data_IF_232994244972
#
_entry.id   IF_232994244972
#
_cell.length_a   1.000
_cell.length_b   1.000
_cell.length_c   1.000
_cell.angle_alpha   90.00
_cell.angle_beta   90.00
_cell.angle_gamma   90.00
#
_symmetry.space_group_name_H-M   'P 1'
#
loop_
_entity.id
_entity.type
_entity.pdbx_description
1 polymer ?
#
# COMPACT_ATOMS: atom_id res chain seq x y z
N UNK A 1 -25.39 -30.26 7.40
CA UNK A 1 -24.71 -29.95 8.51
C UNK A 1 -25.28 -29.29 8.92
N UNK A 2 -25.52 -29.72 11.03
CA UNK A 2 -26.68 -28.28 11.46
C UNK A 2 -25.79 -26.98 11.43
N UNK A 3 -26.89 -25.90 10.87
CA UNK A 3 -26.46 -24.43 10.67
C UNK A 3 -26.02 -23.82 11.71
N UNK A 4 -24.91 -23.55 11.57
CA UNK A 4 -24.21 -22.60 13.38
C UNK A 4 -24.36 -21.08 12.33
N UNK A 5 -25.09 -19.97 13.64
CA UNK A 5 -24.81 -19.13 13.97
C UNK A 5 -23.84 -18.09 14.57
N UNK A 6 -23.09 -17.66 14.08
CA UNK A 6 -22.26 -16.44 13.88
C UNK A 6 -22.40 -15.24 14.04
N UNK A 7 -23.12 -13.82 15.64
CA UNK A 7 -23.05 -12.83 15.92
C UNK A 7 -22.45 -12.06 16.16
N UNK A 8 -22.56 -10.70 14.89
CA UNK A 8 -21.46 -9.71 14.89
C UNK A 8 -21.74 -8.28 15.42
N UNK A 9 -20.71 -7.96 16.42
CA UNK A 9 -20.82 -6.60 16.56
C UNK A 9 -20.04 -5.77 15.90
N UNK A 10 -20.67 -4.48 15.72
CA UNK A 10 -20.16 -3.64 14.16
C UNK A 10 -19.61 -2.47 14.72
N UNK A 11 -18.25 -2.23 14.82
CA UNK A 11 -18.00 -0.33 15.07
C UNK A 11 -17.90 0.38 13.99
N UNK A 12 -18.67 1.25 13.80
CA UNK A 12 -19.14 2.06 12.34
C UNK A 12 -19.67 1.81 11.58
N UNK A 13 -20.99 2.36 11.01
CA UNK A 13 -21.76 2.08 9.95
C UNK A 13 -21.89 3.60 9.06
N UNK A 14 -20.49 3.57 8.61
CA UNK A 14 -20.29 4.22 7.54
C UNK A 14 -21.05 3.92 6.21
N UNK A 15 -20.21 3.76 4.61
CA UNK A 15 -19.61 3.39 3.55
C UNK A 15 -19.21 1.88 3.69
N UNK A 16 -18.59 1.75 4.18
CA UNK A 16 -17.90 0.45 4.54
C UNK A 16 -18.93 -0.86 5.23
N UNK A 17 -19.20 -0.10 6.14
CA UNK A 17 -20.10 -1.21 7.50
C UNK A 17 -21.73 -1.04 6.65
N UNK A 18 -22.03 -0.19 6.33
CA UNK A 18 -23.48 -0.43 4.99
C UNK A 18 -23.43 -1.11 4.08
N UNK A 19 -22.22 -0.97 3.56
CA UNK A 19 -22.26 -1.80 2.53
C UNK A 19 -21.90 -3.12 3.21
N UNK A 20 -21.13 -3.75 3.70
CA UNK A 20 -20.69 -5.12 4.54
C UNK A 20 -22.24 -5.75 5.01
N UNK A 21 -23.02 -4.97 5.43
CA UNK A 21 -24.29 -5.31 5.87
C UNK A 21 -25.33 -5.82 4.90
N UNK A 22 -25.61 -4.88 3.92
CA UNK A 22 -26.24 -5.23 2.33
C UNK A 22 -25.56 -6.85 2.18
N UNK A 23 -24.26 -6.69 1.49
CA UNK A 23 -23.75 -7.85 1.66
C UNK A 23 -23.91 -9.01 2.05
N UNK A 24 -23.71 -9.21 3.42
CA UNK A 24 -24.17 -10.30 4.42
C UNK A 24 -25.62 -10.41 4.22
N UNK A 25 -26.81 -9.53 3.87
CA UNK A 25 -27.81 -9.81 3.92
C UNK A 25 -28.23 -10.45 2.36
N UNK A 26 -27.32 -9.85 1.63
CA UNK A 26 -27.85 -10.29 0.17
C UNK A 26 -27.43 -11.53 -0.01
N UNK A 27 -26.22 -12.08 0.43
CA UNK A 27 -25.55 -13.26 -0.02
C UNK A 27 -25.42 -14.39 1.19
N UNK A 28 -26.61 -14.10 2.08
CA UNK A 28 -26.74 -14.96 3.08
C UNK A 28 -27.15 -16.20 3.17
N UNK A 29 -27.90 -16.69 2.03
CA UNK A 29 -28.09 -18.06 1.61
C UNK A 29 -27.09 -18.75 0.87
N UNK A 30 -26.36 -18.17 0.32
CA UNK A 30 -24.87 -19.04 -0.55
C UNK A 30 -24.35 -19.17 0.29
N UNK A 31 -23.64 -17.99 1.34
CA UNK A 31 -22.45 -17.79 2.58
C UNK A 31 -23.10 -19.30 2.98
N UNK A 32 -24.17 -19.64 3.80
CA UNK A 32 -25.11 -20.52 4.45
C UNK A 32 -24.98 -21.73 3.52
N UNK A 33 -24.96 -21.92 2.76
CA UNK A 33 -24.91 -23.05 1.92
C UNK A 33 -23.74 -23.60 1.91
N UNK A 34 -22.68 -22.59 1.72
CA UNK A 34 -21.51 -22.93 1.09
C UNK A 34 -20.52 -23.02 2.13
N UNK A 35 -20.81 -22.47 3.22
CA UNK A 35 -20.44 -22.64 5.13
C UNK A 35 -20.42 -23.43 6.21
N UNK A 36 -21.76 -23.51 5.92
CA UNK A 36 -22.41 -24.05 7.40
C UNK A 36 -23.00 -22.56 8.12
N UNK A 37 -22.46 -21.78 7.65
CA UNK A 37 -22.40 -20.33 8.46
C UNK A 37 -23.40 -19.28 8.75
N UNK A 38 -24.34 -19.25 9.52
CA UNK A 38 -25.42 -18.15 9.31
C UNK A 38 -24.83 -16.96 10.29
N UNK A 39 -24.77 -15.71 9.52
CA UNK A 39 -23.87 -14.78 9.58
C UNK A 39 -24.44 -13.47 9.94
N UNK A 40 -25.08 -13.25 11.32
CA UNK A 40 -26.01 -12.41 11.56
C UNK A 40 -25.23 -11.02 12.81
N UNK A 41 -25.77 -9.86 11.88
CA UNK A 41 -24.94 -8.95 12.79
C UNK A 41 -26.22 -8.63 13.98
N UNK A 42 -25.88 -8.54 15.36
CA UNK A 42 -26.78 -8.27 16.32
C UNK A 42 -27.12 -6.90 16.88
N UNK A 43 -25.51 -6.39 17.18
CA UNK A 43 -25.38 -5.04 17.33
C UNK A 43 -24.30 -3.77 16.39
N UNK A 44 -25.21 -2.36 16.66
CA UNK A 44 -23.80 -1.64 16.03
C UNK A 44 -23.87 -0.54 16.45
N UNK A 45 -22.30 -0.03 16.92
CA UNK A 45 -22.23 1.37 17.37
C UNK A 45 -21.56 2.47 16.36
N UNK A 46 -22.30 3.64 16.62
CA UNK A 46 -22.39 3.95 15.51
C UNK A 46 -22.59 5.59 16.36
N UNK A 47 -21.97 7.06 16.27
CA UNK A 47 -21.85 8.39 16.69
C UNK A 47 -22.78 9.21 16.78
N UNK A 48 -23.41 8.44 16.02
CA UNK A 48 -25.02 9.50 16.20
C UNK A 48 -26.28 8.63 15.65
N UNK A 49 -27.13 8.49 16.99
CA UNK A 49 -27.90 7.39 16.90
C UNK A 49 -29.35 8.28 16.07
N UNK A 50 -29.76 9.04 15.50
CA UNK A 50 -30.52 9.86 14.81
C UNK A 50 -30.59 10.28 12.97
N UNK A 51 -29.26 9.42 13.00
CA UNK A 51 -29.16 9.54 11.03
C UNK A 51 -29.77 8.25 10.94
N UNK A 52 -30.57 7.83 9.74
CA UNK A 52 -31.20 6.65 9.07
C UNK A 52 -30.25 5.72 8.78
N UNK A 53 -30.17 4.68 9.45
CA UNK A 53 -29.51 3.41 8.55
C UNK A 53 -30.41 2.30 8.11
N UNK A 54 -30.85 2.31 6.43
CA UNK A 54 -31.67 1.32 5.89
C UNK A 54 -30.89 0.12 5.90
N UNK A 55 -31.56 -1.07 5.76
CA UNK A 55 -30.82 -2.51 6.04
C UNK A 55 -30.31 -2.78 7.06
N UNK A 56 -30.18 -1.80 8.25
CA UNK A 56 -29.12 -2.69 9.42
C UNK A 56 -30.47 -3.72 10.11
N UNK A 57 -31.71 -4.21 9.83
CA UNK A 57 -32.36 -5.09 10.32
C UNK A 57 -32.64 -5.00 11.74
N UNK A 58 -32.83 -6.26 12.55
CA UNK A 58 -33.06 -5.85 14.30
C UNK A 58 -31.81 -5.89 14.78
N UNK A 59 -30.85 -5.41 14.32
CA UNK A 59 -29.54 -4.99 15.44
C UNK A 59 -29.56 -4.18 16.18
N UNK A 60 -29.31 -3.93 17.07
CA UNK A 60 -29.26 -3.24 18.40
C UNK A 60 -28.43 -2.21 17.89
N UNK A 61 -29.07 -0.52 18.28
CA UNK A 61 -28.39 0.62 17.81
C UNK A 61 -27.36 1.15 19.01
N UNK A 62 -26.03 1.53 19.30
CA UNK A 62 -25.92 1.73 20.24
C UNK A 62 -24.57 3.08 20.03
N UNK A 63 -24.29 3.92 20.99
CA UNK A 63 -23.16 5.07 20.87
C UNK A 63 -21.98 4.67 21.57
N UNK A 64 -22.05 3.81 22.27
CA UNK A 64 -21.40 2.75 23.35
C UNK A 64 -20.66 1.76 22.63
N UNK A 65 -19.50 1.88 22.09
CA UNK A 65 -18.58 0.98 21.09
C UNK A 65 -18.27 -0.55 22.27
N UNK A 66 -18.59 -0.17 23.91
CA UNK A 66 -18.64 -0.94 25.19
C UNK A 66 -19.35 -1.88 24.97
N UNK A 67 -20.70 -1.56 24.80
CA UNK A 67 -21.66 -2.29 25.06
C UNK A 67 -21.76 -3.46 23.62
N UNK A 68 -21.37 -2.67 22.36
CA UNK A 68 -20.87 -3.87 21.85
C UNK A 68 -19.94 -5.15 21.93
N UNK A 69 -18.66 -4.44 22.34
CA UNK A 69 -17.45 -5.63 22.97
C UNK A 69 -17.63 -6.36 23.70
N UNK A 70 -18.51 -5.55 24.90
CA UNK A 70 -18.89 -7.01 25.93
C UNK A 70 -19.96 -7.26 26.14
N UNK A 71 -21.01 -7.30 24.89
CA UNK A 71 -22.14 -7.89 24.84
C UNK A 71 -21.89 -9.69 24.86
N UNK A 72 -22.52 -10.74 25.18
CA UNK A 72 -23.01 -11.83 25.22
C UNK A 72 -23.46 -12.59 24.10
N UNK A 73 -23.96 -11.79 23.18
CA UNK A 73 -24.75 -11.73 21.65
C UNK A 73 -23.88 -11.46 20.74
N UNK A 74 -22.54 -11.14 20.99
CA UNK A 74 -21.30 -10.89 20.37
C UNK A 74 -20.44 -11.65 19.99
N UNK A 75 -20.26 -12.61 19.00
CA UNK A 75 -18.78 -13.75 18.97
C UNK A 75 -17.45 -12.84 18.25
N UNK A 76 -17.78 -12.18 17.59
CA UNK A 76 -16.92 -11.70 16.16
C UNK A 76 -17.19 -10.43 16.19
N UNK A 77 -15.92 -9.31 16.70
CA UNK A 77 -16.01 -7.88 16.08
C UNK A 77 -15.58 -7.13 14.56
N UNK A 78 -16.12 -6.03 14.31
CA UNK A 78 -15.66 -5.73 13.01
C UNK A 78 -15.77 -3.96 13.33
N UNK A 79 -13.99 -3.89 13.21
CA UNK A 79 -14.32 -2.33 13.32
C UNK A 79 -13.69 -1.35 12.07
N UNK A 80 -14.74 -0.36 11.61
CA UNK A 80 -14.25 0.33 10.44
C UNK A 80 -14.82 1.82 10.91
N UNK A 81 -14.28 2.15 11.70
CA UNK A 81 -14.25 3.82 12.23
C UNK A 81 -13.31 4.29 11.86
N UNK A 82 -12.26 4.31 11.75
CA UNK A 82 -10.62 4.57 10.96
C UNK A 82 -10.22 5.67 12.08
N UNK A 83 -10.40 5.47 13.17
CA UNK A 83 -9.82 6.61 14.17
C UNK A 83 -8.63 5.86 14.84
N UNK A 84 -7.60 6.18 14.99
CA UNK A 84 -6.42 5.31 15.53
C UNK A 84 -6.65 5.05 16.57
N UNK A 85 -6.84 5.92 17.86
CA UNK A 85 -6.50 5.92 19.25
C UNK A 85 -7.84 5.34 19.39
N UNK A 86 -9.02 5.33 18.88
CA UNK A 86 -9.88 4.76 19.73
C UNK A 86 -10.27 3.01 18.98
N UNK A 87 -9.70 3.30 18.26
CA UNK A 87 -9.94 1.73 17.78
C UNK A 87 -9.20 1.16 18.29
N UNK A 88 -7.57 1.16 18.35
CA UNK A 88 -6.81 0.92 19.27
C UNK A 88 -7.05 0.18 20.84
N UNK A 89 -7.93 0.84 21.50
CA UNK A 89 -8.47 0.44 23.01
C UNK A 89 -9.73 -0.45 22.67
N UNK A 90 -10.93 -0.10 21.43
CA UNK A 90 -11.80 -1.23 21.29
C UNK A 90 -11.50 -2.30 20.94
N UNK A 91 -10.43 -2.47 19.49
CA UNK A 91 -9.89 -3.53 19.47
C UNK A 91 -8.56 -4.21 20.66
N UNK A 92 -8.43 -3.36 21.50
CA UNK A 92 -7.77 -3.87 22.38
C UNK A 92 -8.55 -4.85 23.33
N UNK A 93 -9.43 -4.08 23.92
CA UNK A 93 -10.53 -4.57 24.74
C UNK A 93 -11.49 -5.43 23.97
N UNK A 94 -11.65 -5.97 22.63
CA UNK A 94 -12.37 -7.24 22.13
C UNK A 94 -11.30 -8.48 22.39
N UNK A 95 -9.97 -8.07 21.85
CA UNK A 95 -9.10 -9.30 21.94
C UNK A 95 -8.93 -10.11 23.57
N UNK A 96 -9.07 -8.78 24.46
CA UNK A 96 -8.93 -9.04 25.90
C UNK A 96 -9.94 -10.53 26.29
N UNK A 97 -11.13 -9.67 25.45
CA UNK A 97 -12.28 -10.74 26.11
C UNK A 97 -12.43 -11.98 24.97
N UNK A 98 -11.44 -12.08 24.47
CA UNK A 98 -10.75 -13.32 23.70
C UNK A 98 -11.76 -13.38 22.30
N UNK A 99 -12.26 -12.08 22.06
CA UNK A 99 -13.35 -11.93 20.33
C UNK A 99 -12.28 -11.60 19.28
N UNK A 100 -12.47 -12.29 18.23
CA UNK A 100 -11.80 -12.21 17.20
C UNK A 100 -12.35 -11.02 16.71
N UNK A 101 -11.58 -10.09 16.16
CA UNK A 101 -11.53 -8.43 15.25
C UNK A 101 -11.31 -8.80 13.74
N UNK A 102 -12.32 -8.00 13.03
CA UNK A 102 -11.84 -8.15 11.83
C UNK A 102 -11.66 -6.07 11.86
N UNK A 103 -10.36 -5.68 11.24
CA UNK A 103 -10.66 -3.96 10.80
C UNK A 103 -9.89 -4.18 8.98
N UNK A 104 -10.28 -2.70 9.15
CA UNK A 104 -10.25 -2.08 7.89
C UNK A 104 -9.03 -0.95 8.02
N UNK A 105 -8.50 -1.02 9.42
CA UNK A 105 -8.11 0.62 9.87
C UNK A 105 -6.37 0.31 9.59
N UNK A 106 -5.46 0.49 7.86
CA UNK A 106 -4.85 0.62 7.89
C UNK A 106 -3.69 1.41 8.76
N UNK A 107 -4.21 2.73 9.41
CA UNK A 107 -3.22 3.26 9.77
C UNK A 107 -3.05 2.69 11.35
N UNK A 108 -4.27 2.57 11.83
CA UNK A 108 -3.93 1.66 13.38
C UNK A 108 -2.74 0.82 12.94
N UNK A 109 -2.82 -0.12 12.10
CA UNK A 109 -2.04 -1.40 11.81
C UNK A 109 -0.83 -0.73 11.51
N UNK A 110 -0.56 0.17 10.82
CA UNK A 110 0.89 0.17 10.24
C UNK A 110 1.70 1.20 11.95
N UNK A 111 0.91 1.92 13.14
CA UNK A 111 1.40 1.93 14.31
C UNK A 111 1.65 1.09 15.49
N UNK A 112 0.40 0.11 15.38
CA UNK A 112 0.53 -0.22 16.70
C UNK A 112 0.22 -2.23 16.23
N UNK A 113 0.79 -2.21 14.68
CA UNK A 113 0.00 -3.66 14.51
C UNK A 113 0.78 -4.78 15.21
N UNK A 114 1.87 -4.81 15.69
CA UNK A 114 2.51 -6.00 16.64
C UNK A 114 1.88 -5.76 17.98
N UNK A 115 1.38 -4.62 18.36
CA UNK A 115 0.87 -4.74 19.55
C UNK A 115 -0.61 -5.71 19.87
N UNK A 116 -1.27 -5.09 18.50
CA UNK A 116 -2.36 -5.95 18.52
C UNK A 116 -2.34 -7.43 18.19
N UNK A 117 -1.34 -7.54 17.38
CA UNK A 117 -1.29 -9.54 16.88
C UNK A 117 -0.30 -10.26 18.45
N UNK A 118 0.08 -9.73 18.72
CA UNK A 118 0.52 -10.13 19.91
C UNK A 118 -0.47 -10.20 21.13
N UNK A 119 -1.52 -8.99 21.26
CA UNK A 119 -2.38 -9.46 21.74
C UNK A 119 -3.26 -10.69 21.45
N UNK A 120 -3.91 -10.79 20.30
CA UNK A 120 -4.54 -11.47 19.53
C UNK A 120 -4.26 -12.83 20.03
N UNK A 121 -2.98 -12.85 19.88
CA UNK A 121 -2.20 -14.49 20.02
C UNK A 121 -2.36 -14.49 21.43
N UNK A 122 -2.00 -14.15 22.35
CA UNK A 122 -2.37 -13.74 23.87
C UNK A 122 -3.41 -14.49 24.80
N UNK A 123 -4.42 -13.73 23.54
CA UNK A 123 -5.97 -13.70 24.30
C UNK A 123 -6.46 -14.57 23.51
N UNK A 124 -6.09 -15.85 22.46
CA UNK A 124 -6.51 -17.36 21.99
C UNK A 124 -7.47 -16.08 21.06
N UNK A 125 -7.26 -15.34 20.17
CA UNK A 125 -8.01 -14.54 19.16
C UNK A 125 -7.51 -14.45 18.27
N UNK A 126 -8.27 -13.68 16.91
CA UNK A 126 -7.75 -13.49 15.73
C UNK A 126 -7.94 -11.90 15.66
N UNK A 127 -7.01 -11.58 15.07
CA UNK A 127 -7.12 -10.21 14.33
C UNK A 127 -6.69 -10.49 12.30
N UNK A 128 -7.96 -10.06 11.88
CA UNK A 128 -7.95 -10.31 10.30
C UNK A 128 -8.13 -8.62 9.66
N UNK A 129 -7.46 -8.48 8.68
CA UNK A 129 -7.22 -7.45 8.11
C UNK A 129 -7.15 -7.11 6.64
N UNK A 130 -7.21 -7.95 5.68
CA UNK A 130 -7.53 -8.05 4.41
C UNK A 130 -7.80 -6.60 3.45
N UNK A 131 -8.58 -5.84 4.06
CA UNK A 131 -9.39 -4.68 4.02
C UNK A 131 -8.30 -3.45 4.13
N UNK A 132 -7.27 -3.69 4.85
CA UNK A 132 -6.03 -2.73 5.25
C UNK A 132 -5.24 -2.10 4.05
N UNK A 133 -5.41 -3.04 3.30
CA UNK A 133 -4.37 -2.78 1.97
C UNK A 133 -5.06 -3.38 0.58
N UNK A 134 -4.81 -2.49 -0.47
CA UNK A 134 -5.22 -2.50 -2.13
C UNK A 134 -7.32 -3.08 -1.90
N UNK A 135 -7.86 -2.85 -1.09
CA UNK A 135 -9.28 -2.82 -0.64
C UNK A 135 -9.57 -4.37 -1.35
N UNK A 136 -10.30 -4.36 -2.30
CA UNK A 136 -10.77 -5.82 -2.90
C UNK A 136 -9.59 -6.48 -3.61
N UNK A 137 -8.17 -6.72 -3.37
CA UNK A 137 -7.47 -7.40 -3.69
C UNK A 137 -7.08 -7.92 -2.94
N UNK A 138 -7.16 -9.71 -2.78
CA UNK A 138 -6.90 -10.71 -1.33
C UNK A 138 -4.91 -10.73 -1.40
N UNK A 139 -4.63 -9.87 -0.92
CA UNK A 139 -3.20 -9.16 -0.55
C UNK A 139 -2.89 -10.32 0.75
N UNK A 140 -3.31 -9.72 1.80
CA UNK A 140 -3.14 -10.21 2.60
C UNK A 140 -3.18 -11.84 2.90
N UNK A 141 -4.13 -12.05 2.58
CA UNK A 141 -4.52 -13.84 2.62
C UNK A 141 -3.76 -14.77 1.75
N UNK A 142 -3.47 -14.15 0.37
CA UNK A 142 -2.45 -14.41 -0.24
C UNK A 142 -1.31 -14.82 0.13
N UNK A 143 -0.48 -13.42 0.64
CA UNK A 143 0.80 -13.38 1.43
C UNK A 143 0.82 -15.18 2.87
N UNK A 144 -0.52 -14.40 3.49
CA UNK A 144 -0.38 -15.09 4.88
C UNK A 144 -0.93 -17.16 4.42
N UNK A 145 -1.24 -17.38 3.35
CA UNK A 145 -2.12 -18.71 3.12
C UNK A 145 -0.94 -19.30 1.86
N UNK A 146 -0.87 -18.76 0.79
CA UNK A 146 -1.18 -18.75 -0.47
C UNK A 146 0.57 -19.44 -0.53
N UNK A 147 1.03 -18.31 -0.10
CA UNK A 147 2.59 -17.69 -0.74
C UNK A 147 3.55 -17.99 0.85
N UNK A 148 2.68 -18.83 1.85
CA UNK A 148 3.26 -19.24 2.84
C UNK A 148 5.13 -19.86 2.99
N UNK A 149 4.82 -20.39 2.30
CA UNK A 149 6.05 -21.17 1.50
C UNK A 149 7.22 -20.93 0.29
N UNK A 150 6.54 -19.74 0.09
CA UNK A 150 7.36 -18.67 -1.11
C UNK A 150 8.58 -17.85 -0.68
N UNK A 151 9.53 -18.36 -1.02
CA UNK A 151 10.91 -17.35 -0.86
C UNK A 151 10.89 -15.90 -1.71
N UNK A 152 9.87 -15.05 -1.11
CA UNK A 152 9.22 -13.38 -1.64
C UNK A 152 10.81 -12.76 -1.50
N UNK A 153 11.06 -12.19 -2.69
CA UNK A 153 11.94 -11.41 -2.29
C UNK A 153 11.80 -9.68 -2.55
N UNK A 154 10.66 -9.64 -3.73
CA UNK A 154 10.03 -8.29 -3.39
C UNK A 154 9.07 -8.15 -4.04
N UNK A 155 8.47 -6.95 -3.27
CA UNK A 155 6.70 -6.61 -3.74
C UNK A 155 7.22 -5.51 -3.63
N UNK A 156 6.44 -5.23 -5.16
CA UNK A 156 6.15 -3.92 -6.05
C UNK A 156 4.48 -3.63 -6.27
N UNK A 157 3.99 -2.60 -5.52
CA UNK A 157 2.42 -2.28 -5.03
C UNK A 157 2.41 -0.56 -6.19
N UNK A 158 1.19 -0.46 -6.99
CA UNK A 158 0.46 0.17 -6.86
C UNK A 158 -0.73 0.34 -6.07
N UNK A 159 -0.41 1.02 -4.75
CA UNK A 159 -1.19 0.72 -3.58
C UNK A 159 -2.62 1.71 -3.15
N UNK A 160 -2.54 2.93 -4.01
CA UNK A 160 -3.28 4.07 -3.76
C UNK A 160 -3.98 4.73 -4.83
N UNK A 161 -5.16 4.49 -5.38
CA UNK A 161 -6.04 4.60 -6.55
C UNK A 161 -5.73 6.03 -6.70
N UNK A 162 -5.52 7.07 -6.15
CA UNK A 162 -6.08 8.03 -6.42
C UNK A 162 -4.43 8.71 -7.10
N UNK A 163 -3.30 8.64 -6.81
CA UNK A 163 -2.16 9.14 -7.39
C UNK A 163 -2.04 8.11 -8.54
N UNK A 164 -2.44 6.83 -8.48
CA UNK A 164 -2.93 6.24 -10.05
C UNK A 164 -3.28 6.89 -10.99
N UNK A 165 -4.78 7.49 -10.67
CA UNK A 165 -5.15 7.79 -11.67
C UNK A 165 -4.65 9.26 -11.86
N UNK A 166 -4.49 9.85 -11.67
CA UNK A 166 -3.96 11.31 -11.51
C UNK A 166 -2.13 11.08 -12.48
N UNK A 167 -1.18 10.24 -12.32
CA UNK A 167 -0.46 9.94 -13.14
C UNK A 167 -0.99 9.01 -14.21
N UNK A 168 -1.76 8.50 -14.81
CA UNK A 168 -2.24 7.89 -15.79
C UNK A 168 -2.94 9.00 -16.61
N UNK A 169 -3.65 9.83 -16.16
CA UNK A 169 -4.41 11.03 -16.39
C UNK A 169 -3.12 11.83 -17.28
N UNK A 170 -2.21 12.64 -16.31
CA UNK A 170 -1.10 12.99 -16.81
C UNK A 170 -0.48 12.37 -18.16
N UNK A 171 -0.11 10.95 -17.74
CA UNK A 171 0.37 10.26 -18.87
C UNK A 171 -0.52 10.03 -20.51
N UNK A 172 -1.49 10.04 -19.83
CA UNK A 172 -2.77 10.09 -21.47
C UNK A 172 -2.66 11.58 -22.17
N UNK A 173 -3.21 12.42 -20.89
CA UNK A 173 -4.08 13.84 -21.29
C UNK A 173 -2.43 14.96 -21.97
N UNK A 174 -1.19 14.10 -20.88
CA UNK A 174 -0.71 15.58 -21.17
C UNK A 174 -0.47 16.79 -20.08
N UNK A 175 -1.68 16.97 -19.70
CA UNK A 175 -2.07 17.91 -18.64
C UNK A 175 -1.03 18.10 -17.24
N UNK A 176 -0.69 19.47 -16.82
CA UNK A 176 -0.29 19.83 -15.53
C UNK A 176 -0.55 19.01 -14.31
N UNK A 177 0.42 18.65 -13.01
CA UNK A 177 -0.52 18.42 -11.43
C UNK A 177 -1.98 18.82 -11.12
N UNK A 178 -1.80 19.95 -11.14
CA UNK A 178 -2.82 20.46 -10.68
C UNK A 178 -4.11 20.82 -11.50
N UNK A 179 -3.99 20.75 -12.46
CA UNK A 179 -4.84 20.39 -13.25
C UNK A 179 -5.74 18.72 -12.88
N UNK A 180 -4.93 18.50 -13.11
CA UNK A 180 -5.48 16.51 -12.66
C UNK A 180 -5.54 16.50 -11.30
N UNK A 181 -5.18 17.18 -10.62
CA UNK A 181 -5.81 17.28 -9.39
C UNK A 181 -7.02 17.91 -8.68
N UNK A 182 -7.23 18.97 -9.44
CA UNK A 182 -8.77 19.49 -9.25
C UNK A 182 -10.14 18.60 -10.17
N UNK A 183 -9.26 18.34 -10.81
CA UNK A 183 -10.46 17.05 -11.86
C UNK A 183 -10.62 15.78 -10.59
N UNK A 184 -9.36 15.19 -10.03
CA UNK A 184 -9.50 13.73 -9.38
C UNK A 184 -10.73 14.98 -7.87
N UNK A 185 -10.46 15.34 -7.78
CA UNK A 185 -11.35 16.46 -6.57
C UNK A 185 -13.08 16.39 -7.18
N UNK A 186 -12.96 16.80 -7.96
CA UNK A 186 -14.06 16.91 -8.81
C UNK A 186 -14.55 15.76 -8.84
N UNK A 187 -14.43 14.60 -9.16
CA UNK A 187 -14.57 13.13 -9.33
C UNK A 187 -14.75 12.66 -8.81
N UNK A 188 -14.45 12.75 -7.08
CA UNK A 188 -14.12 12.38 -5.80
C UNK A 188 -13.16 11.14 -5.47
N UNK A 189 -12.26 10.76 -6.25
CA UNK A 189 -10.83 10.51 -6.19
C UNK A 189 -10.32 10.59 -5.27
N UNK A 190 -9.90 12.18 -5.31
CA UNK A 190 -8.98 13.00 -3.87
C UNK A 190 -10.09 13.95 -2.63
N UNK A 191 -10.24 14.07 -1.78
CA UNK A 191 -10.54 14.45 -0.80
C UNK A 191 -10.27 16.27 -0.89
N UNK A 192 -10.84 17.24 -0.19
CA UNK A 192 -10.61 18.26 -0.49
C UNK A 192 -8.97 18.50 0.29
N UNK A 193 -8.50 18.09 1.38
CA UNK A 193 -7.35 17.80 1.54
C UNK A 193 -6.56 16.64 1.13
N UNK A 194 -5.78 16.37 -0.41
CA UNK A 194 -5.67 15.75 -0.70
C UNK A 194 -3.61 15.22 -0.46
N UNK A 195 -3.46 15.67 0.58
CA UNK A 195 -1.74 15.05 1.27
C UNK A 195 -1.66 13.41 1.66
N UNK A 196 -2.49 13.14 2.42
CA UNK A 196 -2.27 12.09 2.84
C UNK A 196 -1.84 10.91 1.30
N UNK A 197 -2.63 11.43 0.01
CA UNK A 197 -2.69 10.18 -0.92
C UNK A 197 -1.48 11.08 -1.54
N UNK A 198 -1.27 12.54 -2.28
CA UNK A 198 0.02 12.98 -3.16
C UNK A 198 1.38 12.88 -2.73
N UNK A 199 1.34 13.18 -1.29
CA UNK A 199 2.62 13.01 -0.74
C UNK A 199 2.83 11.39 -0.22
N UNK A 200 2.15 10.72 -0.74
CA UNK A 200 2.25 9.34 -0.63
C UNK A 200 2.73 8.33 0.85
N UNK A 201 1.74 9.01 1.64
CA UNK A 201 1.49 8.29 3.49
C UNK A 201 0.81 7.28 3.44
N UNK A 202 -0.41 7.27 2.76
CA UNK A 202 -1.27 6.08 2.34
C UNK A 202 -0.86 5.34 2.21
N UNK A 203 0.08 5.33 0.83
CA UNK A 203 0.69 3.99 0.34
C UNK A 203 1.91 3.84 1.09
N UNK A 204 2.96 4.69 1.87
CA UNK A 204 3.93 4.34 3.12
C UNK A 204 3.27 3.24 4.25
N UNK A 205 2.07 3.99 5.06
CA UNK A 205 0.99 2.80 5.99
C UNK A 205 1.28 1.53 5.22
N UNK A 206 0.34 1.44 3.93
CA UNK A 206 0.36 -0.07 3.06
C UNK A 206 1.80 -0.86 3.41
N UNK A 207 2.85 -0.11 2.97
CA UNK A 207 3.95 -0.47 2.85
C UNK A 207 4.44 -1.18 3.61
N UNK A 208 4.42 -0.50 5.00
CA UNK A 208 4.87 -1.10 6.44
C UNK A 208 4.07 -2.52 6.60
N UNK A 209 2.46 -2.16 6.43
CA UNK A 209 2.04 -3.58 6.89
C UNK A 209 2.14 -4.69 5.60
N UNK A 210 2.66 -4.27 4.10
CA UNK A 210 2.69 -5.65 3.40
C UNK A 210 4.49 -6.07 4.06
N UNK A 211 5.21 -5.25 4.06
CA UNK A 211 6.41 -5.46 4.93
C UNK A 211 6.37 -6.54 6.13
N UNK A 212 5.39 -5.77 7.10
CA UNK A 212 5.33 -7.01 8.22
C UNK A 212 4.54 -8.47 8.10
N UNK A 213 3.72 -8.42 7.37
CA UNK A 213 3.03 -9.72 6.46
C UNK A 213 3.62 -10.33 5.59
N UNK A 214 4.49 -9.93 4.94
CA UNK A 214 5.55 -10.94 3.97
C UNK A 214 6.63 -11.51 4.41
N UNK A 215 7.42 -10.54 5.36
CA UNK A 215 8.49 -10.99 6.10
C UNK A 215 8.84 -11.41 7.34
N UNK A 216 7.24 -11.60 7.92
CA UNK A 216 7.19 -11.92 9.46
C UNK A 216 7.87 -10.99 10.46
N UNK A 217 8.38 -9.32 10.02
CA UNK A 217 9.06 -8.78 11.19
C UNK A 217 8.24 -7.25 11.38
N UNK A 218 8.61 -6.86 12.56
CA UNK A 218 7.56 -5.66 12.56
C UNK A 218 8.50 -4.34 12.23
N UNK A 219 7.62 -3.74 11.21
CA UNK A 219 7.60 -2.85 10.07
C UNK A 219 6.76 -1.66 10.92
N UNK A 220 7.06 0.04 10.65
CA UNK A 220 6.23 0.65 11.17
C UNK A 220 5.99 1.56 9.88
N UNK A 221 5.42 2.47 9.92
CA UNK A 221 5.31 3.90 8.89
C UNK A 221 6.78 4.75 9.10
N UNK A 222 7.34 4.68 9.97
CA UNK A 222 8.32 5.46 9.93
C UNK A 222 9.63 5.27 9.41
N UNK A 223 9.42 3.61 9.88
CA UNK A 223 10.67 2.97 8.76
C UNK A 223 10.37 2.78 7.22
N UNK A 224 9.77 3.44 6.86
CA UNK A 224 9.41 3.81 5.27
C UNK A 224 9.55 4.97 4.31
N UNK A 225 10.71 5.16 3.76
CA UNK A 225 11.06 6.52 3.53
C UNK A 225 10.04 6.59 2.48
N UNK A 226 9.34 7.92 2.14
CA UNK A 226 8.16 8.44 1.32
C UNK A 226 8.67 9.57 0.86
N UNK A 227 8.17 9.72 -0.81
CA UNK A 227 8.35 10.91 -1.88
C UNK A 227 7.05 10.85 -2.33
N UNK A 228 6.14 11.67 -2.17
CA UNK A 228 4.96 11.84 -2.75
C UNK A 228 5.24 12.09 -4.71
N UNK A 229 4.56 12.84 -5.29
CA UNK A 229 4.02 12.70 -6.64
C UNK A 229 3.80 14.34 -6.52
N UNK A 230 3.17 15.39 -5.41
CA UNK A 230 3.56 17.00 -6.09
C UNK A 230 4.55 17.46 -6.63
N UNK A 231 6.16 16.88 -6.45
CA UNK A 231 7.20 17.21 -7.52
C UNK A 231 6.91 16.90 -8.99
N UNK A 232 5.94 15.51 -9.46
CA UNK A 232 6.17 15.09 -10.66
C UNK A 232 5.36 16.23 -11.92
N UNK A 233 6.23 16.36 -13.16
CA UNK A 233 5.93 17.38 -14.01
C UNK A 233 5.34 16.72 -15.26
N UNK A 234 4.66 17.80 -15.66
CA UNK A 234 4.61 17.13 -17.32
C UNK A 234 5.44 16.84 -18.01
N UNK A 235 6.57 17.25 -17.85
CA UNK A 235 7.98 17.51 -18.78
C UNK A 235 8.28 16.24 -18.20
N UNK A 236 8.21 15.70 -16.80
CA UNK A 236 9.34 14.26 -16.55
C UNK A 236 8.26 13.30 -17.02
N UNK A 237 6.65 13.03 -17.06
CA UNK A 237 5.84 12.35 -17.58
C UNK A 237 6.34 12.21 -19.17
N UNK A 238 6.67 13.47 -19.96
CA UNK A 238 6.83 13.46 -21.37
C UNK A 238 8.25 12.67 -21.25
N UNK A 239 9.11 12.93 -20.98
CA UNK A 239 10.45 12.46 -20.93
C UNK A 239 10.74 10.71 -21.02
N UNK A 240 9.98 10.57 -19.66
CA UNK A 240 9.61 9.35 -19.16
C UNK A 240 9.28 8.26 -20.50
N UNK A 241 7.76 9.04 -21.20
CA UNK A 241 7.39 8.14 -22.08
C UNK A 241 8.13 8.08 -23.41
N UNK A 242 8.94 9.37 -23.55
CA UNK A 242 10.21 8.65 -24.67
C UNK A 242 11.08 8.09 -24.63
N UNK A 243 11.42 7.76 -23.36
CA UNK A 243 12.85 6.87 -23.39
C UNK A 243 11.73 5.39 -23.20
N UNK A 244 10.57 5.29 -22.93
CA UNK A 244 10.08 3.78 -22.88
C UNK A 244 9.62 3.44 -21.67
N UNK A 245 9.57 4.37 -20.64
CA UNK A 245 8.83 4.31 -19.37
C UNK A 245 7.48 5.13 -18.98
N UNK A 246 6.73 4.70 -17.82
CA UNK A 246 5.56 5.93 -17.43
C UNK A 246 5.68 5.90 -16.02
N UNK A 247 5.70 6.77 -15.35
CA UNK A 247 6.03 7.17 -13.83
C UNK A 247 4.85 6.66 -12.65
N UNK A 248 5.17 5.50 -12.18
CA UNK A 248 4.01 5.44 -10.90
C UNK A 248 4.95 5.38 -10.07
N UNK A 249 3.29 5.73 -8.79
CA UNK A 249 3.71 5.99 -7.43
C UNK A 249 4.29 4.49 -6.60
N UNK A 250 5.47 3.96 -6.72
CA UNK A 250 5.36 2.32 -5.93
C UNK A 250 5.88 2.42 -4.62
N UNK A 251 4.94 1.23 -3.67
CA UNK A 251 5.38 0.79 -2.61
C UNK A 251 6.76 -0.20 -3.28
N UNK A 252 7.31 0.00 -2.84
CA UNK A 252 8.71 -1.34 -2.58
C UNK A 252 9.12 -1.93 -1.32
N UNK A 253 8.99 -3.05 -0.87
CA UNK A 253 9.58 -3.52 -0.38
C UNK A 253 10.42 -4.92 -0.65
N UNK A 254 11.49 -5.11 0.13
CA UNK A 254 12.35 -5.78 -0.18
C UNK A 254 13.24 -6.48 0.50
N UNK A 255 13.27 -7.88 0.26
CA UNK A 255 14.29 -8.87 1.68
C UNK A 255 15.74 -8.61 0.87
N UNK A 256 16.49 -8.15 1.57
CA UNK A 256 18.27 -8.10 1.20
C UNK A 256 19.12 -8.67 2.05
N UNK A 257 19.88 -9.80 1.17
CA UNK A 257 20.99 -10.52 1.33
C UNK A 257 20.35 -11.91 1.55
N UNK A 258 20.71 -13.19 1.06
CA UNK A 258 20.84 -14.56 0.78
C UNK A 258 20.71 -15.59 1.61
N UNK A 259 21.09 -14.73 2.98
CA UNK A 259 20.91 -15.83 4.21
C UNK A 259 20.62 -14.64 5.54
N UNK A 260 19.33 -15.42 6.21
CA UNK A 260 19.18 -15.17 7.52
C UNK A 260 20.27 -14.86 8.62
N UNK A 261 20.20 -13.86 9.76
CA UNK A 261 18.89 -12.33 9.08
C UNK A 261 19.02 -12.29 8.18
N UNK A 262 17.49 -11.16 7.89
CA UNK A 262 17.76 -10.55 6.33
C UNK A 262 17.83 -9.43 6.41
N UNK A 263 18.40 -8.17 5.91
CA UNK A 263 17.68 -6.67 5.92
C UNK A 263 16.09 -6.81 5.45
N UNK A 264 15.45 -5.80 5.33
CA UNK A 264 14.00 -5.43 5.22
C UNK A 264 14.71 -3.55 4.63
N UNK A 265 14.14 -3.53 3.12
CA UNK A 265 14.18 -2.58 2.37
C UNK A 265 12.85 -2.27 2.10
N UNK A 266 12.35 -1.01 2.70
CA UNK A 266 10.76 -0.48 1.90
C UNK A 266 10.65 0.79 1.88
N UNK A 267 9.93 1.65 0.89
CA UNK A 267 10.16 2.21 0.27
C UNK A 267 8.88 2.85 -0.23
N UNK A 268 8.35 4.10 -0.53
CA UNK A 268 7.03 4.60 -1.68
C UNK A 268 7.76 6.03 -2.07
N UNK A 269 7.83 5.92 -3.54
CA UNK A 269 8.30 6.87 -4.15
C UNK A 269 8.22 6.70 -5.79
N UNK A 270 8.12 8.31 -6.53
CA UNK A 270 7.60 7.91 -8.16
C UNK A 270 8.57 7.02 -8.52
N UNK A 271 8.51 6.03 -9.26
CA UNK A 271 9.14 5.35 -10.06
C UNK A 271 8.85 5.08 -11.40
N UNK A 272 9.98 5.09 -12.20
CA UNK A 272 9.86 5.31 -13.81
C UNK A 272 9.62 3.33 -13.92
N UNK A 273 8.45 3.16 -14.51
CA UNK A 273 8.32 1.63 -14.86
C UNK A 273 8.45 1.65 -16.33
N UNK A 274 9.55 0.64 -17.24
CA UNK A 274 9.01 0.51 -18.19
C UNK A 274 8.13 -0.44 -18.90
N UNK A 275 7.81 0.14 -20.05
CA UNK A 275 6.44 -0.20 -21.12
C UNK A 275 6.10 -1.68 -20.90
N UNK A 276 6.77 -2.14 -20.93
CA UNK A 276 6.68 -4.10 -20.75
C UNK A 276 6.54 -4.34 -19.86
N UNK A 277 7.12 -3.86 -18.41
CA UNK A 277 6.59 -4.71 -17.14
C UNK A 277 4.74 -4.65 -17.10
N UNK A 278 4.57 -4.99 -16.18
CA UNK A 278 2.85 -5.50 -16.10
C UNK A 278 2.37 -4.18 -15.10
N UNK A 279 3.08 -4.24 -14.81
CA UNK A 279 2.64 -2.34 -13.55
C UNK A 279 2.41 -1.39 -14.61
N UNK A 280 3.30 -1.59 -15.56
CA UNK A 280 2.56 0.12 -16.50
C UNK A 280 1.55 -0.25 -16.88
N UNK A 281 0.95 -1.28 -17.43
CA UNK A 281 -0.90 -1.09 -17.68
C UNK A 281 -1.76 -0.79 -16.91
N UNK A 282 -1.30 -0.53 -15.70
CA UNK A 282 -2.31 -0.76 -14.51
C UNK A 282 -2.69 0.99 -14.55
N UNK A 283 -4.30 1.18 -14.87
CA UNK A 283 -4.41 2.82 -15.71
C UNK A 283 -5.99 3.19 -14.30
N UNK A 284 -5.64 4.20 -14.29
CA UNK A 284 -7.18 5.00 -13.82
C UNK A 284 -6.89 4.61 -11.95
N UNK A 285 -7.68 4.53 -11.41
CA UNK A 285 -8.01 4.35 -9.71
C UNK A 285 -7.71 2.90 -9.31
N UNK A 286 -7.19 1.77 -10.42
CA UNK A 286 -6.66 0.75 -9.91
C UNK A 286 -5.53 0.35 -9.25
N UNK A 287 -5.40 -0.81 -8.27
CA UNK A 287 -4.20 -1.09 -7.79
C UNK A 287 -3.65 -2.13 -8.18
N UNK A 288 -2.52 -2.47 -8.16
CA UNK A 288 -1.95 -4.31 -8.62
C UNK A 288 -0.93 -4.22 -7.42
N UNK A 289 -0.83 -5.33 -6.88
CA UNK A 289 0.28 -5.88 -6.23
C UNK A 289 1.41 -6.66 -6.97
N UNK A 290 2.53 -6.74 -7.72
CA UNK A 290 3.56 -7.63 -8.09
C UNK A 290 4.63 -8.10 -7.19
N UNK A 291 4.74 -9.40 -6.92
CA UNK A 291 5.22 -9.81 -6.37
C UNK A 291 6.15 -10.98 -7.20
N UNK A 292 7.59 -11.18 -6.29
CA UNK A 292 9.09 -11.69 -7.10
C UNK A 292 9.18 -12.71 -5.98
N UNK A 293 9.14 -13.87 -6.15
CA UNK A 293 9.86 -15.19 -5.15
C UNK A 293 10.72 -16.03 -6.35
N UNK A 294 11.22 -16.27 -5.41
CA UNK A 294 12.14 -18.05 -6.09
C UNK A 294 11.83 -19.09 -6.37
N UNK A 295 10.02 -19.20 -6.35
CA UNK A 295 9.80 -20.73 -6.90
C UNK A 295 8.93 -20.13 -7.99
N UNK A 296 7.95 -18.83 -7.57
CA UNK A 296 6.53 -18.80 -8.45
C UNK A 296 7.31 -17.95 -9.40
N UNK A 297 8.31 -17.41 -9.88
CA UNK A 297 8.96 -15.71 -10.55
C UNK A 297 8.30 -14.88 -10.28
N UNK A 298 6.65 -14.19 -10.73
CA UNK A 298 6.08 -13.29 -10.57
C UNK A 298 4.81 -13.65 -10.65
N UNK A 299 4.34 -12.71 -9.53
CA UNK A 299 2.43 -12.83 -9.50
C UNK A 299 2.29 -11.56 -9.72
N UNK A 300 0.88 -11.33 -10.39
CA UNK A 300 0.24 -10.05 -9.94
C UNK A 300 -1.16 -10.19 -9.42
N UNK A 301 -1.27 -9.31 -8.98
CA UNK A 301 -2.98 -9.20 -8.16
C UNK A 301 -2.80 -7.98 -8.34
N UNK A 302 -4.49 -7.64 -9.26
CA UNK A 302 -4.82 -6.66 -9.89
C UNK A 302 -6.44 -6.38 -9.60
N UNK A 303 -6.80 -5.15 -9.30
CA UNK A 303 -8.31 -4.97 -8.59
C UNK A 303 -8.67 -3.31 -8.69
N UNK A 304 -9.98 -3.74 -7.89
CA UNK A 304 -10.17 -2.04 -7.26
C UNK A 304 -9.62 -1.64 -5.58
N UNK A 305 -9.00 -0.69 -5.27
CA UNK A 305 -8.20 -0.17 -4.38
C UNK A 305 -8.82 0.09 -3.24
N UNK A 306 -10.22 0.58 -3.73
CA UNK A 306 -10.95 1.35 -2.79
C UNK A 306 -12.24 1.22 -2.84
N UNK A 307 -13.26 1.35 -2.01
CA UNK A 307 -14.66 1.70 -2.18
C UNK A 307 -15.88 1.21 -1.31
N UNK A 308 -16.91 1.73 -1.26
CA UNK A 308 -17.97 1.16 -0.37
C UNK A 308 -17.76 -0.58 -0.53
N UNK A 309 -18.53 -1.06 -1.33
CA UNK A 309 -18.62 -2.71 -1.71
C UNK A 309 -17.41 -3.23 -1.67
N UNK A 310 -16.14 -2.77 -2.74
CA UNK A 310 -14.85 -3.73 -2.93
C UNK A 310 -14.77 -3.55 -1.36
N UNK A 311 -14.36 -3.16 -0.69
CA UNK A 311 -13.79 -2.91 0.59
C UNK A 311 -14.45 -3.76 1.44
N UNK A 312 -15.78 -3.64 1.58
CA UNK A 312 -16.82 -4.26 2.79
C UNK A 312 -16.68 -6.01 1.97
N UNK A 313 -16.51 -6.16 0.60
CA UNK A 313 -16.26 -7.87 0.10
C UNK A 313 -15.18 -8.20 0.64
N UNK A 314 -14.10 -6.66 1.33
CA UNK A 314 -12.47 -8.18 1.45
C UNK A 314 -12.87 -8.38 2.91
N UNK A 315 -13.95 -7.16 3.55
CA UNK A 315 -13.77 -7.07 4.86
C UNK A 315 -15.01 -8.56 5.65
N UNK A 316 -15.67 -8.99 3.97
CA UNK A 316 -17.15 -10.40 4.61
C UNK A 316 -16.07 -11.52 4.34
N UNK A 317 -15.03 -11.45 3.77
CA UNK A 317 -14.03 -12.58 3.23
C UNK A 317 -13.14 -13.04 4.77
N UNK A 318 -12.95 -12.27 5.41
CA UNK A 318 -12.26 -12.03 6.87
C UNK A 318 -13.38 -12.86 7.54
N UNK A 319 -14.24 -12.10 7.84
CA UNK A 319 -15.69 -12.08 8.67
C UNK A 319 -15.96 -13.78 8.67
N UNK A 320 -16.00 -13.93 7.41
CA UNK A 320 -16.16 -15.70 6.91
C UNK A 320 -15.18 -16.61 7.49
N UNK A 321 -13.69 -15.90 7.11
CA UNK A 321 -12.39 -16.78 7.81
C UNK A 321 -12.95 -16.86 9.34
N UNK A 322 -13.14 -15.97 10.00
CA UNK A 322 -13.28 -15.64 11.63
C UNK A 322 -14.51 -16.26 11.81
N UNK A 323 -15.59 -16.48 11.00
CA UNK A 323 -16.66 -17.59 11.68
C UNK A 323 -16.46 -18.60 12.00
N UNK A 324 -15.31 -19.01 10.41
CA UNK A 324 -15.35 -20.52 10.42
C UNK A 324 -14.29 -21.32 11.33
N UNK A 325 -13.34 -20.56 12.15
CA UNK A 325 -12.29 -20.12 13.15
C UNK A 325 -13.45 -20.52 14.29
N UNK A 326 -14.02 -19.85 14.52
CA UNK A 326 -14.91 -19.78 15.91
C UNK A 326 -15.89 -21.24 16.15
N UNK A 327 -16.72 -21.17 15.05
CA UNK A 327 -17.43 -22.65 14.61
C UNK A 327 -16.81 -23.90 15.09
N UNK A 328 -15.74 -23.94 14.76
CA UNK A 328 -14.46 -25.24 14.37
C UNK A 328 -13.84 -25.03 16.11
N UNK A 329 -14.05 -23.93 16.86
CA UNK A 329 -13.08 -24.08 17.92
C UNK A 329 -11.25 -23.96 17.50
N UNK A 330 -11.27 -23.11 16.60
CA UNK A 330 -10.21 -23.22 15.98
C UNK A 330 -9.54 -21.65 15.74
N UNK A 331 -8.32 -21.20 16.08
CA UNK A 331 -7.75 -20.08 16.15
C UNK A 331 -6.56 -19.97 15.37
N UNK A 332 -6.00 -19.14 14.56
CA UNK A 332 -5.37 -19.44 13.53
C UNK A 332 -4.61 -17.85 14.14
N UNK A 333 -3.82 -18.23 14.44
CA UNK A 333 -1.92 -17.46 15.12
C UNK A 333 -0.94 -17.05 13.44
N UNK A 334 -1.12 -15.88 13.40
CA UNK A 334 0.16 -15.50 12.75
C UNK A 334 1.72 -15.54 14.16
N UNK A 335 2.59 -16.29 13.66
CA UNK A 335 3.73 -16.34 14.41
C UNK A 335 4.05 -14.73 14.60
N UNK A 336 4.57 -14.85 15.99
CA UNK A 336 5.44 -13.69 16.45
C UNK A 336 5.90 -12.63 15.46
N UNK A 337 6.23 -12.13 15.74
CA UNK A 337 6.99 -10.49 14.23
C UNK A 337 8.03 -10.64 14.96
N UNK A 338 8.99 -11.17 14.26
CA UNK A 338 10.44 -10.87 14.58
C UNK A 338 11.01 -9.31 14.39
N UNK A 339 12.31 -8.63 15.31
CA UNK A 339 12.20 -7.62 15.03
C UNK A 339 12.71 -7.29 13.75
N UNK A 340 12.88 -6.70 12.80
CA UNK A 340 13.18 -6.04 11.65
C UNK A 340 14.28 -5.69 11.92
N UNK A 341 15.49 -5.71 10.73
CA UNK A 341 16.75 -5.09 10.59
C UNK A 341 16.30 -4.09 9.30
N UNK A 342 15.79 -2.90 9.53
CA UNK A 342 15.61 -2.55 8.26
C UNK A 342 17.15 -1.32 7.82
N UNK A 343 16.94 -2.02 6.50
CA UNK A 343 17.94 -1.68 5.91
C UNK A 343 18.06 0.21 5.97
N UNK A 344 19.14 0.87 6.13
CA UNK A 344 19.13 1.97 5.89
C UNK A 344 19.02 3.04 4.43
N UNK A 345 18.05 3.61 4.67
CA UNK A 345 17.56 4.30 3.12
C UNK A 345 18.65 4.86 2.22
N UNK A 346 20.03 5.29 3.08
CA UNK A 346 21.00 5.36 1.70
C UNK A 346 21.58 4.19 1.52
N UNK A 347 21.55 3.47 1.92
CA UNK A 347 22.21 1.88 1.40
C UNK A 347 21.20 1.23 0.57
N UNK A 348 20.05 1.88 0.41
CA UNK A 348 19.33 1.14 -0.57
C UNK A 348 19.74 1.24 -2.21
N UNK A 349 19.41 -0.01 -2.81
CA UNK A 349 19.70 0.37 -4.30
C UNK A 349 18.63 -0.20 -5.42
N UNK A 350 19.07 1.13 -6.40
CA UNK A 350 17.97 1.28 -7.39
C UNK A 350 19.23 1.66 -8.48
N UNK A 351 18.15 1.16 -9.82
CA UNK A 351 18.95 2.30 -10.98
C UNK A 351 18.08 3.25 -11.06
N UNK A 352 19.00 4.59 -11.14
CA UNK A 352 17.83 5.51 -11.57
C UNK A 352 18.10 6.49 -13.29
N UNK A 353 16.85 7.14 -13.07
CA UNK A 353 16.92 8.22 -14.18
C UNK A 353 17.70 9.88 -13.65
N UNK A 354 17.96 10.66 -14.02
CA UNK A 354 18.75 11.68 -14.02
C UNK A 354 18.49 12.36 -15.66
N UNK A 355 17.73 13.77 -15.11
CA UNK A 355 17.74 14.53 -16.02
C UNK A 355 18.79 16.02 -15.86
N UNK A 356 19.62 16.19 -16.74
CA UNK A 356 20.73 17.64 -16.17
C UNK A 356 20.38 19.00 -17.76
N UNK A 357 20.12 19.98 -17.52
CA UNK A 357 20.53 20.93 -18.06
C UNK A 357 22.07 21.58 -17.94
N UNK A 358 22.43 21.30 -19.43
CA UNK A 358 24.05 21.80 -19.06
C UNK A 358 24.23 22.48 -20.64
N UNK A 359 25.80 23.19 -20.72
CA UNK A 359 26.04 24.06 -21.47
C UNK A 359 26.31 23.14 -23.03
N UNK A 360 25.40 23.17 -24.12
CA UNK A 360 26.20 22.87 -24.90
C UNK A 360 27.42 22.97 -25.90
N UNK A 361 28.38 22.59 -25.32
CA UNK A 361 29.96 23.06 -25.48
C UNK A 361 30.86 21.62 -25.61
N UNK A 362 31.93 21.70 -26.48
CA UNK A 362 32.99 20.22 -26.04
C UNK A 362 33.76 20.04 -25.04
N UNK A 363 32.90 18.58 -24.22
CA UNK A 363 33.61 18.38 -23.04
C UNK A 363 32.98 18.20 -22.02
N UNK A 364 32.06 18.79 -22.46
CA UNK A 364 30.56 19.15 -20.81
C UNK A 364 30.55 17.87 -20.61
N UNK A 365 29.81 16.70 -21.60
CA UNK A 365 29.70 15.19 -21.73
C UNK A 365 30.53 14.72 -20.34
N UNK A 366 31.84 14.38 -21.02
CA UNK A 366 33.04 14.00 -20.40
C UNK A 366 33.37 14.10 -19.24
N UNK A 367 33.21 15.63 -18.60
CA UNK A 367 32.96 15.84 -17.51
C UNK A 367 31.69 15.22 -16.65
N UNK A 368 30.57 15.59 -17.07
CA UNK A 368 29.76 15.28 -16.53
C UNK A 368 30.08 13.43 -16.03
N UNK A 369 29.86 12.71 -17.29
CA UNK A 369 30.52 11.49 -17.02
C UNK A 369 31.43 11.02 -16.11
N UNK A 370 32.55 11.60 -15.83
CA UNK A 370 33.03 11.41 -15.05
C UNK A 370 33.23 11.50 -13.50
N UNK A 371 32.07 12.72 -13.02
CA UNK A 371 31.65 12.45 -11.39
C UNK A 371 30.62 11.38 -11.93
N UNK A 372 29.93 10.92 -12.51
CA UNK A 372 29.68 9.69 -12.39
C UNK A 372 30.38 8.63 -11.91
N UNK A 373 31.37 8.10 -12.49
CA UNK A 373 32.22 7.41 -12.48
C UNK A 373 33.46 7.38 -11.12
N UNK A 374 33.35 8.45 -10.73
CA UNK A 374 34.32 9.21 -9.83
C UNK A 374 33.60 8.82 -8.46
N UNK A 375 32.18 8.87 -8.31
CA UNK A 375 31.40 8.10 -7.34
C UNK A 375 30.80 7.01 -7.52
N UNK A 376 31.46 6.16 -8.21
CA UNK A 376 31.03 4.71 -8.50
C UNK A 376 29.35 4.54 -9.27
N UNK A 377 28.69 5.20 -9.48
CA UNK A 377 27.46 5.40 -10.41
C UNK A 377 27.76 4.93 -11.80
N UNK A 378 27.33 3.71 -12.61
CA UNK A 378 27.35 3.42 -13.87
C UNK A 378 26.35 3.68 -14.31
N UNK A 379 27.06 4.43 -15.73
CA UNK A 379 25.97 4.89 -16.86
C UNK A 379 25.64 3.74 -17.91
N UNK A 380 24.05 3.96 -17.39
CA UNK A 380 23.68 2.30 -18.43
C UNK A 380 23.22 2.69 -19.95
N UNK A 381 22.72 3.86 -20.11
CA UNK A 381 22.51 4.74 -21.27
C UNK A 381 22.41 6.08 -20.91
N UNK A 382 22.32 7.19 -22.27
CA UNK A 382 22.42 8.40 -21.68
C UNK A 382 21.89 9.02 -23.66
N UNK A 383 21.06 10.03 -22.96
CA UNK A 383 20.18 11.14 -24.21
C UNK A 383 20.83 12.01 -24.41
N UNK A 384 21.49 12.61 -25.50
CA UNK A 384 21.63 14.16 -24.85
C UNK A 384 20.80 14.96 -26.34
N UNK A 385 20.26 15.71 -26.00
CA UNK A 385 19.47 16.85 -26.89
C UNK A 385 19.77 18.13 -26.95
N UNK A 386 21.01 19.08 -28.06
CA UNK A 386 21.10 20.12 -28.04
C UNK A 386 20.31 21.39 -28.39
N UNK A 387 20.36 21.93 -28.07
CA UNK A 387 18.96 23.52 -28.52
C UNK A 387 20.70 24.43 -29.10
N UNK A 388 21.55 24.58 -29.40
CA UNK A 388 22.48 25.03 -29.39
C UNK A 388 23.42 26.08 -28.60
N UNK A 389 22.67 26.27 -27.57
CA UNK A 389 23.47 27.12 -26.33
C UNK A 389 23.32 26.19 -25.02
N UNK A 390 22.31 25.86 -24.99
CA UNK A 390 21.92 24.15 -24.10
C UNK A 390 21.86 23.08 -24.45
N UNK A 391 22.09 22.40 -23.72
CA UNK A 391 21.87 20.70 -23.88
C UNK A 391 21.02 20.41 -22.74
N UNK A 392 20.54 19.46 -23.11
CA UNK A 392 19.79 18.35 -21.71
C UNK A 392 20.27 16.97 -22.25
N UNK A 393 20.71 16.45 -20.84
CA UNK A 393 21.19 14.90 -20.89
C UNK A 393 20.59 14.32 -19.53
N UNK A 394 19.66 13.19 -20.50
CA UNK A 394 19.09 12.44 -19.61
C UNK A 394 19.73 10.92 -19.45
N UNK A 395 19.94 10.72 -18.43
CA UNK A 395 20.55 9.12 -18.00
C UNK A 395 19.87 8.35 -17.35
N UNK A 396 20.31 6.99 -17.87
CA UNK A 396 19.33 6.38 -16.91
C UNK A 396 21.17 5.09 -16.31
N UNK A 397 21.20 5.09 -14.75
CA UNK A 397 22.04 3.93 -14.75
C UNK A 397 22.13 2.57 -14.62
N UNK A 398 23.03 1.99 -14.16
CA UNK A 398 22.97 0.41 -13.59
C UNK A 398 22.42 0.55 -11.44
N UNK A 399 22.97 -0.27 -11.46
CA UNK A 399 21.82 -0.57 -10.27
C UNK A 399 23.47 0.35 -9.23
N UNK A 400 22.97 1.41 -8.28
CA UNK A 400 23.62 2.06 -7.33
C UNK A 400 23.10 2.40 -5.86
N UNK A 401 23.54 2.77 -5.10
CA UNK A 401 23.27 2.78 -3.91
C UNK A 401 22.69 4.75 -3.98
N UNK A 402 21.79 4.97 -2.86
CA UNK A 402 21.20 6.11 -2.52
C UNK A 402 22.14 6.90 -2.79
N UNK A 403 23.15 6.51 -1.46
CA UNK A 403 24.27 7.45 -0.86
C UNK A 403 25.14 7.64 -2.26
N UNK A 404 25.45 6.90 -2.91
CA UNK A 404 26.51 6.94 -4.42
C UNK A 404 25.56 8.32 -5.58
N UNK A 405 24.28 8.12 -5.78
CA UNK A 405 23.45 9.06 -6.33
C UNK A 405 23.42 10.23 -5.53
N UNK A 406 23.41 10.50 -4.43
CA UNK A 406 23.39 11.94 -3.66
C UNK A 406 24.73 12.35 -3.56
N UNK A 407 26.02 12.09 -3.88
CA UNK A 407 26.68 12.30 -3.79
C UNK A 407 27.34 13.00 -5.48
N UNK A 408 26.75 11.92 -6.16
CA UNK A 408 26.83 12.28 -7.85
C UNK A 408 26.04 13.83 -7.98
N UNK A 409 25.02 13.75 -7.23
CA UNK A 409 24.20 14.99 -7.40
C UNK A 409 24.84 16.23 -7.19
N UNK A 410 25.35 16.09 -6.04
CA UNK A 410 25.98 17.02 -4.96
C UNK A 410 27.26 17.73 -5.98
N UNK A 411 28.27 16.82 -6.52
CA UNK A 411 29.31 17.44 -7.40
C UNK A 411 28.67 17.76 -9.00
N UNK A 412 27.99 16.88 -9.34
CA UNK A 412 27.27 17.85 -10.37
C UNK A 412 26.45 19.39 -10.46
N UNK A 413 25.92 19.55 -9.50
CA UNK A 413 25.55 20.97 -9.11
C UNK A 413 26.16 21.50 -8.51
N UNK A 414 27.94 21.75 -8.24
CA UNK A 414 28.81 21.80 -8.44
C UNK A 414 29.92 22.52 -9.84
N UNK A 415 29.44 21.74 -10.54
CA UNK A 415 30.22 21.92 -11.99
C UNK A 415 29.72 22.94 -12.72
N UNK A 416 30.36 24.48 -13.05
CA UNK A 416 30.13 25.52 -13.82
C UNK A 416 29.32 25.50 -15.50
N UNK A 417 29.47 23.85 -16.26
CA UNK A 417 29.01 23.63 -16.87
C UNK A 417 27.17 22.83 -16.91
N UNK A 418 27.21 23.20 -15.29
CA UNK A 418 25.43 22.26 -15.30
C UNK A 418 25.11 23.17 -14.50
N UNK A 419 23.91 23.93 -15.32
CA UNK A 419 22.88 25.11 -15.14
C UNK A 419 21.60 24.21 -14.52
N UNK A 420 21.61 23.30 -14.62
CA UNK A 420 20.06 22.72 -13.89
C UNK A 420 20.78 20.81 -13.61
N UNK A 421 20.64 20.80 -12.13
CA UNK A 421 20.25 19.27 -12.00
C UNK A 421 18.50 19.30 -12.28
N UNK A 422 17.90 18.48 -13.15
CA UNK A 422 16.41 18.01 -12.38
C UNK A 422 15.62 16.75 -12.07
N UNK A 423 14.79 16.26 -12.55
CA UNK A 423 14.32 14.97 -11.91
C UNK A 423 15.03 14.19 -11.67
N UNK A 424 15.40 13.26 -10.19
CA UNK A 424 15.44 12.19 -10.31
C UNK A 424 14.36 11.16 -10.24
N UNK A 425 14.46 9.89 -10.57
CA UNK A 425 13.56 8.63 -10.47
C UNK A 425 14.18 7.64 -10.23
N UNK A 426 13.79 6.45 -9.62
CA UNK A 426 14.09 5.45 -9.39
C UNK A 426 13.70 4.40 -10.43
N UNK A 427 14.40 3.64 -11.17
CA UNK A 427 13.85 2.88 -12.52
C UNK A 427 14.04 1.38 -11.92
N UNK A 428 12.65 0.59 -12.56
CA UNK A 428 12.46 -0.78 -12.00
C UNK A 428 12.88 -1.52 -13.51
N UNK A 429 13.47 -2.58 -13.69
CA UNK A 429 13.25 -3.94 -15.23
C UNK A 429 14.86 -3.39 -15.98
N UNK A 430 15.56 -3.09 -15.18
CA UNK A 430 16.71 -2.45 -15.67
C UNK A 430 17.76 -3.31 -15.15
#
# INVERSE_FOLDING_TARGET
MEMQSVRIGLLGFGTVGGSLVELITEQRTDIAALTGIDLIVTRVAVNDLTKPRPGIGDAVLTDQASEVIQADDVDLVVELVGAVDLARDWIGQALRAGKSVVTANKALLAAHGRELLDLAAENNAELLFEASVAGAIPLMRTLQKSLRGEPITRIMGIVNGTTNYMLSAMTEDGADYAEILAEAQRLGYAEADPTADVEGHDAQAKAAIIATVAFGVSITADDVPVEGISGVTAADIANASRLGYVIKLLAVVERVGTEAPYEISARVNPTMVPFNHPLATVRGSFNAVFIEGGALDELMLYGRGAGGRPTASAVLGDVIEAASGITQGTVRRLPPLADALVRPPEAATSAFYLDLAVDDSPGVLAEVAGVFGANHVSIRSMEQEGTGTEASLAFITHQASEADIAATIEKLNSLPSVNRVGALYRVIGV
#
